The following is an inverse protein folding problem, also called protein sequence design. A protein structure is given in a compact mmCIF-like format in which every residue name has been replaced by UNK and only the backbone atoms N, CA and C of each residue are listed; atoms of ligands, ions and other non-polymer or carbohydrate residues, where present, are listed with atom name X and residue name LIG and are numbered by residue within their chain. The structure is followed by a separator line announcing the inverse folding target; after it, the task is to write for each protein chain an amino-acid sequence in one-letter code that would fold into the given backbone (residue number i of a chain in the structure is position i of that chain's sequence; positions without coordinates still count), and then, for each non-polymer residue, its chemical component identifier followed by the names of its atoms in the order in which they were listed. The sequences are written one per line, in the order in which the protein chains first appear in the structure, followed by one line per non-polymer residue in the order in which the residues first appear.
data_IF_867218917180
#
_entry.id   IF_867218917180
#
_cell.length_a   1.000
_cell.length_b   1.000
_cell.length_c   1.000
_cell.angle_alpha   90.00
_cell.angle_beta   90.00
_cell.angle_gamma   90.00
#
_symmetry.space_group_name_H-M   'P 1'
#
loop_
_entity.id
_entity.type
_entity.pdbx_description
1 polymer ?
#
# COMPACT_ATOMS: atom_id res chain seq x y z
N UNK A 1 -13.11 22.24 -30.79
CA UNK A 1 -11.50 21.81 -30.54
C UNK A 1 -11.01 22.54 -29.45
N UNK A 2 -10.71 22.05 -28.46
CA UNK A 2 -9.80 22.87 -27.27
C UNK A 2 -8.25 22.71 -27.46
N UNK A 3 -7.52 23.34 -27.33
CA UNK A 3 -6.38 23.48 -27.27
C UNK A 3 -5.54 24.44 -26.25
N UNK A 4 -4.59 23.65 -25.24
CA UNK A 4 -3.70 23.96 -24.41
C UNK A 4 -2.35 23.93 -24.44
N UNK A 5 -1.76 25.17 -24.81
CA UNK A 5 -0.20 24.63 -24.43
C UNK A 5 0.13 25.32 -23.57
N UNK A 6 0.96 24.97 -22.58
CA UNK A 6 1.89 25.32 -21.52
C UNK A 6 3.56 25.32 -21.61
N UNK A 7 4.04 25.98 -22.04
CA UNK A 7 5.63 26.13 -22.69
C UNK A 7 5.62 25.01 -23.75
N UNK A 8 6.60 24.76 -24.33
CA UNK A 8 7.29 23.87 -25.35
C UNK A 8 6.75 22.35 -25.08
N UNK A 9 6.76 21.79 -24.47
CA UNK A 9 6.32 20.60 -23.58
C UNK A 9 4.86 20.00 -23.18
N UNK A 10 4.06 20.95 -22.78
CA UNK A 10 2.49 20.50 -22.18
C UNK A 10 1.62 21.22 -22.92
N UNK A 11 0.94 19.72 -22.88
CA UNK A 11 -0.57 20.05 -23.96
C UNK A 11 -1.32 19.51 -23.48
N UNK A 12 -2.97 20.15 -23.84
CA UNK A 12 -4.44 19.49 -23.19
C UNK A 12 -4.63 19.54 -24.64
N UNK A 13 -5.18 18.30 -25.75
CA UNK A 13 -6.05 18.89 -26.73
C UNK A 13 -7.51 18.09 -26.56
N UNK A 14 -8.42 18.30 -26.69
CA UNK A 14 -9.81 17.84 -26.68
C UNK A 14 -10.31 18.40 -27.82
N UNK A 15 -11.17 17.10 -28.43
CA UNK A 15 -12.10 17.46 -29.63
C UNK A 15 -13.14 16.06 -29.91
N UNK A 16 -13.81 16.07 -30.58
CA UNK A 16 -14.97 15.14 -31.02
C UNK A 16 -14.43 14.18 -31.49
N UNK A 17 -13.48 13.40 -31.79
CA UNK A 17 -12.85 12.39 -31.57
C UNK A 17 -11.53 12.21 -30.90
N UNK A 18 -11.47 13.19 -30.09
CA UNK A 18 -10.41 12.47 -28.74
C UNK A 18 -9.82 13.60 -27.51
N UNK A 19 -9.50 12.93 -26.48
CA UNK A 19 -8.37 13.74 -25.41
C UNK A 19 -7.56 13.34 -25.69
N UNK A 20 -6.29 14.02 -25.27
CA UNK A 20 -5.09 13.62 -25.43
C UNK A 20 -4.34 14.93 -24.56
N UNK A 21 -3.36 14.42 -23.65
CA UNK A 21 -2.71 14.87 -22.02
C UNK A 21 -1.49 14.32 -22.81
N UNK A 22 -0.27 15.70 -22.93
CA UNK A 22 1.11 15.27 -23.05
C UNK A 22 1.55 15.80 -22.07
N UNK A 23 2.92 15.58 -21.89
CA UNK A 23 3.85 16.07 -20.72
C UNK A 23 5.21 15.33 -21.08
N UNK A 24 6.07 16.02 -21.81
CA UNK A 24 7.54 15.91 -22.69
C UNK A 24 6.70 14.89 -23.55
N UNK A 25 7.30 13.68 -23.57
CA UNK A 25 7.49 12.57 -24.54
C UNK A 25 5.99 11.64 -24.02
N UNK A 26 5.75 11.76 -22.47
CA UNK A 26 4.71 11.18 -22.06
C UNK A 26 3.60 11.45 -22.43
N UNK A 27 2.51 10.64 -22.69
CA UNK A 27 0.94 10.50 -23.38
C UNK A 27 -0.02 9.93 -22.57
N UNK A 28 -1.04 10.32 -22.54
CA UNK A 28 -2.51 9.70 -22.44
C UNK A 28 -3.96 10.41 -22.73
N UNK A 29 -3.98 9.15 -23.78
CA UNK A 29 -5.21 9.24 -25.10
C UNK A 29 -6.17 8.53 -24.74
N UNK A 30 -7.43 9.46 -24.92
CA UNK A 30 -8.63 8.32 -24.77
C UNK A 30 -9.62 9.11 -25.90
N UNK A 31 -10.16 7.97 -26.81
CA UNK A 31 -10.92 8.17 -28.10
C UNK A 31 -12.11 6.97 -27.92
N UNK A 32 -12.96 6.97 -28.93
CA UNK A 32 -14.00 5.85 -29.16
C UNK A 32 -13.45 4.51 -29.14
N UNK A 33 -12.00 4.45 -29.54
CA UNK A 33 -11.69 3.08 -28.91
C UNK A 33 -10.86 2.75 -28.08
N UNK A 34 -10.88 3.68 -26.93
CA UNK A 34 -10.44 3.17 -25.53
C UNK A 34 -9.46 3.94 -24.83
N UNK A 35 -8.41 3.58 -23.88
CA UNK A 35 -7.27 4.79 -23.13
C UNK A 35 -6.53 3.54 -23.54
N UNK A 36 -5.60 4.87 -23.85
CA UNK A 36 -3.45 4.35 -24.34
C UNK A 36 -3.03 5.37 -23.81
N UNK A 37 -2.71 4.32 -22.51
CA UNK A 37 -1.14 5.62 -21.98
C UNK A 37 0.19 4.92 -22.11
N UNK A 38 1.57 6.11 -22.76
CA UNK A 38 2.33 6.03 -23.54
C UNK A 38 3.92 6.72 -22.92
N UNK A 39 4.57 6.14 -22.04
CA UNK A 39 5.88 6.56 -21.44
C UNK A 39 6.52 5.61 -20.62
N UNK A 40 7.85 6.36 -20.43
CA UNK A 40 9.26 5.41 -20.08
C UNK A 40 8.78 4.32 -18.81
N UNK A 41 8.13 4.97 -18.14
CA UNK A 41 7.43 4.41 -16.84
C UNK A 41 6.20 4.50 -16.52
N UNK A 42 5.12 3.70 -16.25
CA UNK A 42 3.80 4.60 -16.78
C UNK A 42 3.75 2.75 -15.28
N UNK A 43 3.03 4.25 -14.06
CA UNK A 43 2.74 3.39 -12.68
C UNK A 43 1.11 2.90 -12.38
N UNK A 44 0.60 2.18 -13.28
CA UNK A 44 -0.83 1.69 -12.78
C UNK A 44 -1.19 1.19 -11.31
N UNK A 45 -1.55 1.80 -10.64
CA UNK A 45 -0.86 1.52 -9.18
C UNK A 45 -2.88 1.83 -9.16
N UNK A 46 -3.52 1.60 -8.00
CA UNK A 46 -4.59 2.01 -7.70
C UNK A 46 -4.48 3.25 -6.43
N UNK A 47 -3.14 3.50 -6.30
CA UNK A 47 -2.71 5.18 -5.90
C UNK A 47 -0.86 5.48 -6.21
N UNK A 48 -0.67 6.21 -6.50
CA UNK A 48 1.15 5.85 -7.12
C UNK A 48 2.02 5.77 -6.28
N UNK A 49 3.20 6.11 -6.90
CA UNK A 49 4.87 6.38 -6.78
C UNK A 49 5.64 6.24 -5.97
N UNK A 50 7.31 6.14 -5.70
CA UNK A 50 8.14 5.69 -4.86
C UNK A 50 8.53 5.89 -3.29
N UNK A 51 7.91 4.27 -2.96
CA UNK A 51 7.87 4.06 -1.54
C UNK A 51 8.87 5.17 -0.48
N UNK A 52 9.99 5.66 -0.45
CA UNK A 52 10.88 6.48 -0.11
C UNK A 52 10.36 7.64 0.19
N UNK A 53 9.72 8.32 -1.25
CA UNK A 53 9.24 9.60 -1.58
C UNK A 53 7.89 9.55 -0.91
N UNK A 54 7.11 8.50 -0.77
CA UNK A 54 5.76 8.42 0.32
C UNK A 54 6.09 8.03 1.60
N UNK A 55 7.45 7.52 2.29
CA UNK A 55 6.92 7.57 3.17
C UNK A 55 7.85 8.96 3.95
N UNK A 56 8.61 9.68 2.80
CA UNK A 56 9.03 11.59 3.10
C UNK A 56 7.76 12.39 3.32
N UNK A 57 6.75 11.62 2.23
CA UNK A 57 5.55 12.53 2.48
C UNK A 57 4.26 12.09 3.25
N UNK A 58 4.51 10.93 4.07
CA UNK A 58 3.34 10.18 4.51
C UNK A 58 2.32 9.10 4.43
N UNK A 59 2.93 8.93 2.83
CA UNK A 59 2.02 8.12 2.39
C UNK A 59 2.45 6.31 3.02
N UNK A 60 1.66 5.25 2.55
CA UNK A 60 2.19 4.01 3.48
C UNK A 60 1.74 2.89 2.30
N UNK A 61 2.28 2.12 1.66
CA UNK A 61 1.78 0.94 0.58
C UNK A 61 2.30 0.20 1.04
N UNK A 62 1.69 -0.86 0.74
CA UNK A 62 2.17 -2.50 1.51
C UNK A 62 1.35 -2.66 2.87
N UNK A 63 0.23 -2.16 3.79
CA UNK A 63 -0.14 -2.57 4.86
C UNK A 63 -0.55 -3.69 5.38
N UNK A 64 0.19 -4.32 6.17
CA UNK A 64 0.25 -6.02 6.63
C UNK A 64 -0.26 -5.43 8.18
N UNK A 65 -1.79 -6.50 8.65
CA UNK A 65 -2.19 -6.60 9.96
C UNK A 65 -2.28 -8.23 10.07
N UNK A 66 -2.08 -9.05 11.17
CA UNK A 66 -2.32 -10.85 11.23
C UNK A 66 -3.27 -10.89 11.98
N UNK A 67 -4.30 -11.48 11.93
CA UNK A 67 -5.22 -12.42 13.05
C UNK A 67 -4.73 -13.16 13.94
N UNK A 68 -4.58 -13.18 15.40
CA UNK A 68 -4.05 -14.53 16.09
C UNK A 68 -5.17 -15.31 16.18
N UNK A 69 -4.88 -16.25 15.97
CA UNK A 69 -5.70 -17.54 16.24
C UNK A 69 -5.33 -18.94 16.37
N UNK A 70 -6.39 -20.09 16.98
CA UNK A 70 -6.10 -21.05 17.48
C UNK A 70 -5.99 -22.10 15.76
N UNK A 71 -6.00 -23.42 16.01
CA UNK A 71 -6.33 -24.34 14.74
C UNK A 71 -7.79 -24.73 14.57
N UNK A 72 -8.37 -24.04 15.61
CA UNK A 72 -9.93 -23.77 15.89
C UNK A 72 -10.97 -22.38 15.10
N UNK A 73 -10.00 -22.18 15.07
CA UNK A 73 -10.55 -20.61 14.61
C UNK A 73 -10.86 -19.87 16.03
N UNK A 74 -10.35 -20.06 16.68
CA UNK A 74 -10.70 -19.29 18.81
C UNK A 74 -9.74 -18.05 17.94
N UNK A 75 -9.85 -16.93 17.95
CA UNK A 75 -8.99 -15.26 17.96
C UNK A 75 -8.86 -15.61 19.49
N UNK A 76 -7.41 -14.93 19.33
CA UNK A 76 -6.92 -14.55 20.68
C UNK A 76 -6.44 -13.11 20.70
N UNK A 77 -7.93 -12.74 21.77
CA UNK A 77 -8.23 -11.08 21.70
C UNK A 77 -7.43 -10.72 22.86
N UNK A 78 -6.80 -9.56 23.14
CA UNK A 78 -6.11 -8.81 24.12
C UNK A 78 -5.16 -9.52 24.74
N UNK A 79 -4.40 -10.27 23.95
CA UNK A 79 -3.46 -11.42 23.87
C UNK A 79 -1.91 -10.50 23.64
N UNK A 80 -1.05 -10.53 24.38
CA UNK A 80 0.46 -10.08 23.83
C UNK A 80 0.92 -11.15 22.51
N UNK A 81 2.15 -10.25 21.98
CA UNK A 81 2.62 -10.84 20.99
C UNK A 81 3.67 -10.27 20.69
N UNK A 82 4.86 -11.01 19.76
CA UNK A 82 6.43 -10.83 19.33
C UNK A 82 6.00 -11.21 18.39
N UNK A 83 5.92 -10.05 17.42
CA UNK A 83 6.29 -9.88 16.15
C UNK A 83 7.74 -9.64 15.50
N UNK A 84 7.93 -10.35 14.62
CA UNK A 84 9.91 -10.22 13.85
C UNK A 84 9.48 -10.56 12.76
N UNK A 85 10.42 -9.20 11.72
CA UNK A 85 10.73 -9.05 10.36
C UNK A 85 12.07 -8.40 10.31
N UNK A 86 12.39 -8.69 9.10
CA UNK A 86 14.10 -8.45 9.08
C UNK A 86 14.84 -8.18 10.07
N UNK A 87 15.41 -7.11 11.02
CA UNK A 87 16.25 -7.04 12.16
C UNK A 87 15.14 -6.23 13.13
N UNK A 88 13.67 -6.09 12.52
CA UNK A 88 13.09 -5.67 13.10
C UNK A 88 12.37 -6.51 14.77
N UNK A 89 12.14 -5.96 15.80
CA UNK A 89 11.01 -6.93 16.68
C UNK A 89 10.28 -6.23 17.15
N UNK A 90 8.75 -6.21 17.16
CA UNK A 90 7.55 -5.58 17.51
C UNK A 90 7.12 -6.10 19.08
N UNK A 91 6.87 -5.75 20.21
CA UNK A 91 5.89 -6.26 21.39
C UNK A 91 4.60 -5.70 20.74
N UNK A 92 3.61 -6.47 21.29
CA UNK A 92 2.12 -5.85 21.35
C UNK A 92 1.18 -6.63 21.85
N UNK A 93 -0.05 -6.17 21.92
CA UNK A 93 -0.83 -6.54 22.11
C UNK A 93 -2.47 -6.75 21.21
N UNK A 94 -2.70 -8.06 20.87
CA UNK A 94 -3.78 -7.99 19.72
C UNK A 94 -5.16 -7.41 19.84
N UNK A 95 -5.67 -6.97 19.71
CA UNK A 95 -7.45 -6.30 19.69
C UNK A 95 -8.32 -7.41 19.84
N UNK A 96 -9.43 -6.81 20.35
CA UNK A 96 -10.78 -7.31 20.60
C UNK A 96 -11.29 -8.87 19.53
N UNK A 97 -10.53 -8.32 18.31
CA UNK A 97 -11.02 -9.50 16.96
C UNK A 97 -9.29 -10.31 17.01
N UNK A 98 -8.23 -10.05 17.91
CA UNK A 98 -7.16 -11.03 17.46
C UNK A 98 -6.42 -10.08 16.59
N UNK A 99 -6.18 -9.24 16.06
CA UNK A 99 -5.80 -8.34 15.37
C UNK A 99 -4.16 -7.80 16.02
N UNK A 100 -2.84 -7.88 15.35
CA UNK A 100 -1.78 -7.60 15.33
C UNK A 100 -1.83 -5.85 14.57
N UNK A 101 -0.98 -5.59 15.48
CA UNK A 101 -0.96 -3.56 15.28
C UNK A 101 -0.68 -3.48 13.32
N UNK A 102 -0.67 -2.78 13.05
CA UNK A 102 -0.85 -2.01 11.01
C UNK A 102 1.15 -2.42 11.24
N UNK A 103 1.61 -3.43 10.12
CA UNK A 103 3.18 -3.25 9.65
C UNK A 103 3.30 -2.70 8.30
N UNK A 104 4.38 -2.23 7.50
CA UNK A 104 4.58 -1.85 6.47
C UNK A 104 5.58 -2.85 6.03
N UNK A 105 5.29 -3.50 5.10
CA UNK A 105 5.74 -4.57 4.61
C UNK A 105 6.14 -4.99 3.10
N UNK A 106 7.10 -4.80 2.40
CA UNK A 106 6.99 -5.33 0.95
C UNK A 106 6.81 -6.91 1.04
N UNK A 107 6.96 -7.78 1.42
CA UNK A 107 7.86 -9.41 1.65
C UNK A 107 6.88 -9.74 3.00
N UNK A 108 5.67 -10.75 3.13
CA UNK A 108 4.73 -10.66 4.42
C UNK A 108 5.33 -12.23 4.67
N UNK A 109 5.77 -12.95 3.70
CA UNK A 109 6.59 -14.28 4.24
C UNK A 109 8.00 -14.46 5.39
N UNK A 110 8.45 -13.16 5.11
CA UNK A 110 9.97 -12.43 6.48
C UNK A 110 9.13 -12.35 7.54
N UNK A 111 7.95 -12.29 7.65
CA UNK A 111 6.83 -12.06 8.86
C UNK A 111 6.97 -13.29 10.09
N UNK A 112 7.45 -13.59 10.97
CA UNK A 112 6.96 -14.42 11.94
C UNK A 112 6.62 -13.82 13.25
N UNK A 113 5.01 -14.12 13.99
CA UNK A 113 4.61 -13.88 15.07
C UNK A 113 3.85 -15.15 15.66
N UNK A 114 4.31 -14.76 16.52
CA UNK A 114 4.24 -15.76 18.03
C UNK A 114 3.39 -14.80 19.04
N UNK A 115 2.36 -15.81 20.00
CA UNK A 115 2.08 -15.61 21.33
C UNK A 115 3.10 -14.84 21.82
N UNK A 116 2.97 -14.31 22.95
CA UNK A 116 4.14 -14.10 24.22
C UNK A 116 3.60 -14.46 25.27
N UNK A 117 3.61 -16.26 25.52
CA UNK A 117 3.14 -16.62 26.58
C UNK A 117 3.54 -16.35 28.08
N UNK A 118 4.36 -15.87 28.36
CA UNK A 118 5.01 -15.85 29.42
C UNK A 118 4.32 -14.65 30.07
N UNK A 119 3.58 -13.48 29.24
CA UNK A 119 3.20 -12.53 29.51
C UNK A 119 1.51 -13.21 29.35
N UNK A 120 1.04 -13.73 28.78
CA UNK A 120 -0.31 -13.70 28.48
C UNK A 120 -1.05 -14.65 29.86
N UNK A 121 -0.04 -15.45 30.31
CA UNK A 121 -0.38 -16.35 31.41
C UNK A 121 0.05 -15.93 32.94
N UNK A 122 0.81 -14.22 32.89
CA UNK A 122 1.34 -13.71 34.03
C UNK A 122 0.31 -12.73 34.12
N UNK A 123 -0.22 -12.47 33.11
CA UNK A 123 -1.95 -11.36 33.14
C UNK A 123 -3.65 -12.26 33.33
N UNK A 124 -3.14 -13.39 33.36
CA UNK A 124 -4.80 -13.98 33.68
C UNK A 124 -3.99 -15.02 35.46
N UNK A 125 -2.85 -14.33 36.21
CA UNK A 125 -3.13 -14.47 37.53
C UNK A 125 -3.75 -13.55 38.53
#
# INVERSE_FOLDING_TARGET
RIELEVGEQTSITMDNQQILLRFGKSTVLLNESGVWIDGKHIGLQETEVEKDNFLAQGIKPYSHSFVLQDRAGNVYKNTPYIMSYEDKTIKGISDKDGRTQMIYIDDVQKVNIEVDWDKYLGENQ
#
